data_IF_836140467196
#
_entry.id   IF_836140467196
#
_cell.length_a   1.000
_cell.length_b   1.000
_cell.length_c   1.000
_cell.angle_alpha   90.00
_cell.angle_beta   90.00
_cell.angle_gamma   90.00
#
_symmetry.space_group_name_H-M   'P 1'
#
loop_
_entity.id
_entity.type
_entity.pdbx_description
1 polymer ?
#
# COMPACT_ATOMS: atom_id res chain seq x y z
N UNK A 1 -0.24 26.46 -7.52
CA UNK A 1 0.17 26.36 -5.83
C UNK A 1 0.35 27.20 -5.70
N UNK A 2 -0.07 27.70 -4.75
CA UNK A 2 -0.12 29.24 -3.74
C UNK A 2 1.06 28.80 -3.57
N UNK A 3 2.16 30.26 -3.91
CA UNK A 3 3.82 30.60 -3.77
C UNK A 3 4.19 30.03 -2.33
N UNK A 4 3.44 30.46 -1.13
CA UNK A 4 3.81 30.54 0.33
C UNK A 4 3.12 28.91 0.59
N UNK A 5 2.73 28.31 0.31
CA UNK A 5 2.11 26.77 0.54
C UNK A 5 3.39 25.47 1.14
N UNK A 6 3.55 26.28 2.76
CA UNK A 6 4.82 25.09 3.26
C UNK A 6 4.63 23.42 3.25
N UNK A 7 4.99 22.45 3.00
CA UNK A 7 4.95 20.97 3.05
C UNK A 7 4.76 20.38 3.96
N UNK A 8 3.83 19.79 4.31
CA UNK A 8 3.22 19.50 5.96
C UNK A 8 3.65 17.88 5.68
N UNK A 9 4.21 17.32 6.80
CA UNK A 9 4.37 16.11 6.34
C UNK A 9 3.58 15.62 7.97
N UNK A 10 2.67 14.66 7.18
CA UNK A 10 0.97 14.26 8.19
C UNK A 10 1.77 12.76 8.46
N UNK A 11 2.50 12.32 9.81
CA UNK A 11 2.74 10.57 10.17
C UNK A 11 1.67 9.76 9.99
N UNK A 12 2.32 8.87 9.25
CA UNK A 12 1.65 7.64 8.84
C UNK A 12 0.78 6.64 10.47
N UNK A 13 -0.14 6.47 10.50
CA UNK A 13 -0.74 5.83 11.71
C UNK A 13 -0.17 4.33 11.47
N UNK A 14 -0.03 3.93 12.69
CA UNK A 14 0.43 2.19 12.67
C UNK A 14 -0.31 1.31 12.45
N UNK A 15 -0.05 0.54 11.38
CA UNK A 15 -0.59 -0.30 10.86
C UNK A 15 -0.63 -1.91 11.33
N UNK A 16 -1.46 -2.47 11.06
CA UNK A 16 -1.24 -4.30 11.60
C UNK A 16 -0.20 -4.86 10.56
N UNK A 17 0.66 -5.71 11.49
CA UNK A 17 1.77 -6.47 11.14
C UNK A 17 1.16 -7.15 9.66
N UNK A 18 -0.06 -7.83 9.58
CA UNK A 18 -0.30 -8.69 8.91
C UNK A 18 -0.74 -7.69 7.50
N UNK A 19 -1.32 -6.73 8.21
CA UNK A 19 -1.56 -6.25 6.90
C UNK A 19 -0.38 -4.84 5.91
N UNK A 20 -0.06 -5.07 6.63
CA UNK A 20 1.95 -4.23 6.20
C UNK A 20 2.20 -5.18 5.31
N UNK A 21 2.35 -6.48 5.44
CA UNK A 21 2.89 -7.58 4.43
C UNK A 21 2.31 -7.71 3.46
N UNK A 22 0.68 -7.38 3.28
CA UNK A 22 0.16 -7.54 2.14
C UNK A 22 0.14 -6.45 1.35
N UNK A 23 0.21 -5.26 1.92
CA UNK A 23 0.28 -3.35 1.50
C UNK A 23 1.70 -3.70 0.79
N UNK A 24 3.22 -4.49 1.05
CA UNK A 24 4.29 -4.79 0.41
C UNK A 24 4.60 -5.06 -0.81
N UNK A 25 3.55 -6.44 -0.97
CA UNK A 25 3.35 -7.03 -1.77
C UNK A 25 2.85 -6.44 -2.82
N UNK A 26 1.51 -5.39 -2.65
CA UNK A 26 0.49 -4.69 -3.64
C UNK A 26 1.72 -3.96 -4.10
N UNK A 27 2.16 -2.86 -3.36
CA UNK A 27 3.13 -1.47 -3.64
C UNK A 27 4.35 -2.64 -4.51
N UNK A 28 4.83 -3.64 -4.23
CA UNK A 28 5.92 -3.92 -5.13
C UNK A 28 5.55 -4.80 -6.80
N UNK A 29 3.74 -5.16 -6.82
CA UNK A 29 3.76 -5.17 -8.14
C UNK A 29 3.35 -3.57 -8.74
N UNK A 30 2.95 -2.63 -7.94
CA UNK A 30 2.26 -1.34 -8.50
C UNK A 30 3.95 -0.47 -9.25
N UNK A 31 4.70 -0.96 -8.28
CA UNK A 31 6.52 -0.26 -8.83
C UNK A 31 6.68 -0.88 -9.87
N UNK A 32 6.36 -2.41 -10.15
CA UNK A 32 6.98 -3.48 -10.93
C UNK A 32 5.90 -2.95 -12.61
N UNK A 33 4.47 -2.49 -12.47
CA UNK A 33 3.97 -2.21 -13.18
C UNK A 33 3.77 -0.75 -14.25
N UNK A 34 5.00 0.17 -13.33
CA UNK A 34 5.49 0.66 -13.35
C UNK A 34 4.36 2.22 -13.53
N UNK A 35 3.47 2.18 -12.09
CA UNK A 35 2.14 2.64 -12.12
C UNK A 35 2.72 3.67 -10.61
N UNK A 36 3.40 3.04 -10.22
CA UNK A 36 4.47 3.68 -8.65
C UNK A 36 5.64 4.13 -8.79
N UNK A 37 6.42 4.88 -8.54
CA UNK A 37 7.97 5.46 -8.45
C UNK A 37 8.34 5.74 -7.17
N UNK A 38 9.37 5.36 -6.79
CA UNK A 38 9.91 6.04 -5.68
C UNK A 38 10.52 7.13 -5.68
N UNK A 39 10.35 7.98 -4.39
CA UNK A 39 10.90 9.37 -4.22
C UNK A 39 11.58 9.71 -3.13
N UNK A 40 12.61 9.50 -3.11
CA UNK A 40 13.19 10.07 -1.57
C UNK A 40 13.25 11.28 -1.05
N UNK A 41 13.13 12.22 -1.64
CA UNK A 41 13.43 13.97 -1.31
C UNK A 41 12.35 14.42 -1.10
N UNK A 42 11.11 14.08 -1.28
CA UNK A 42 9.58 14.58 -0.98
C UNK A 42 9.55 15.46 0.27
N UNK A 43 9.67 16.76 0.38
CA UNK A 43 9.00 16.66 1.72
C UNK A 43 7.51 16.85 2.18
N UNK A 44 6.74 16.39 0.85
CA UNK A 44 5.17 15.75 1.29
C UNK A 44 5.07 14.20 2.05
N UNK A 45 4.59 14.23 2.98
CA UNK A 45 3.59 13.22 3.32
C UNK A 45 2.77 12.90 3.30
N UNK A 46 1.47 11.65 3.18
CA UNK A 46 -0.14 12.08 2.99
C UNK A 46 0.33 10.90 3.55
N UNK A 47 -0.82 10.37 4.77
CA UNK A 47 -0.75 8.95 5.20
C UNK A 47 -1.82 8.46 4.39
N UNK A 48 -1.34 7.11 4.58
CA UNK A 48 -2.66 6.02 3.50
C UNK A 48 -2.88 5.27 4.75
N UNK A 49 -4.13 5.33 4.06
CA UNK A 49 -5.12 4.07 4.96
C UNK A 49 -5.62 3.34 3.91
N UNK A 50 -5.70 1.69 5.04
CA UNK A 50 -5.79 0.68 4.01
C UNK A 50 -7.16 -0.14 4.98
N UNK A 51 -7.89 -0.57 3.72
CA UNK A 51 -9.12 -0.70 4.03
C UNK A 51 -9.39 -2.34 3.69
N UNK A 52 -9.59 -3.13 3.91
CA UNK A 52 -9.82 -4.73 3.67
C UNK A 52 -11.27 -4.39 2.56
N UNK A 53 -11.41 -4.91 1.45
CA UNK A 53 -12.36 -4.98 0.55
C UNK A 53 -13.13 -6.40 0.90
N UNK A 54 -14.54 -5.53 1.14
CA UNK A 54 -15.26 -6.68 1.36
C UNK A 54 -15.96 -7.80 0.36
N UNK A 55 -15.43 -8.97 0.91
CA UNK A 55 -15.41 -9.89 -0.72
C UNK A 55 -13.99 -9.99 -1.51
N UNK A 56 -13.27 -9.04 -1.08
CA UNK A 56 -11.97 -8.82 -2.17
C UNK A 56 -11.05 -10.32 -2.09
N UNK A 57 -10.39 -10.39 -3.31
CA UNK A 57 -9.43 -11.09 -3.74
C UNK A 57 -8.28 -10.43 -3.36
N UNK A 58 -7.61 -10.91 -2.82
CA UNK A 58 -6.32 -10.52 -2.38
C UNK A 58 -5.13 -11.03 -3.16
N UNK A 59 -4.20 -10.66 -4.03
CA UNK A 59 -3.04 -11.14 -4.61
C UNK A 59 -1.72 -11.68 -3.51
N UNK A 60 -1.59 -13.00 -3.36
CA UNK A 60 -0.39 -13.47 -2.29
C UNK A 60 0.24 -13.76 -3.35
N UNK A 61 1.44 -13.58 -3.30
CA UNK A 61 3.00 -14.37 -3.84
C UNK A 61 3.27 -15.76 -2.74
N UNK A 62 3.29 -16.41 -3.55
CA UNK A 62 3.52 -18.19 -2.96
C UNK A 62 4.70 -18.05 -2.97
N UNK A 63 5.17 -19.31 -2.62
CA UNK A 63 6.62 -19.62 -2.57
C UNK A 63 7.59 -20.06 -3.88
N UNK A 64 6.64 -19.92 -5.14
CA UNK A 64 7.44 -19.75 -6.22
C UNK A 64 7.18 -18.44 -6.87
N UNK A 65 6.87 -17.55 -6.34
CA UNK A 65 6.50 -15.93 -6.44
C UNK A 65 5.27 -15.50 -7.38
N UNK A 66 4.54 -16.95 -7.78
CA UNK A 66 3.58 -17.10 -8.60
C UNK A 66 2.52 -16.07 -8.21
N UNK A 67 1.25 -15.25 -8.51
CA UNK A 67 0.77 -13.93 -8.16
C UNK A 67 -0.47 -15.46 -7.99
N UNK A 68 -1.09 -15.45 -6.76
CA UNK A 68 -2.73 -16.08 -6.48
C UNK A 68 -3.31 -15.24 -5.92
N UNK A 69 -4.46 -15.08 -6.56
CA UNK A 69 -6.00 -14.35 -6.19
C UNK A 69 -6.20 -15.10 -5.33
N UNK A 70 -5.87 -14.58 -3.81
CA UNK A 70 -6.64 -15.07 -2.39
C UNK A 70 -8.06 -14.89 -1.95
N UNK A 71 -9.08 -15.37 -1.61
CA UNK A 71 -10.06 -15.21 -1.72
C UNK A 71 -9.95 -15.43 0.31
N UNK A 72 -9.58 -14.03 1.12
CA UNK A 72 -9.71 -14.54 2.62
C UNK A 72 -11.19 -13.78 2.78
N UNK A 73 -11.83 -14.48 3.75
CA UNK A 73 -13.49 -14.36 3.96
C UNK A 73 -13.20 -13.78 5.19
N UNK A 74 -12.62 -12.55 5.86
CA UNK A 74 -12.53 -11.52 6.41
C UNK A 74 -14.05 -11.36 6.81
N UNK A 75 -14.47 -12.09 7.94
CA UNK A 75 -15.82 -11.74 8.24
C UNK A 75 -15.70 -10.90 9.56
N UNK A 76 -16.03 -9.57 9.81
CA UNK A 76 -15.95 -8.70 10.84
C UNK A 76 -17.63 -8.56 11.35
#
# INVERSE_FOLDING_TARGET
>A
MEDDYKPVVQPQWKLNPIMSEVIKKEINILLAARMLYPISDSPWVSPVHVVPKKGGIMVMKNEKNELIPTRNVTGW
#
